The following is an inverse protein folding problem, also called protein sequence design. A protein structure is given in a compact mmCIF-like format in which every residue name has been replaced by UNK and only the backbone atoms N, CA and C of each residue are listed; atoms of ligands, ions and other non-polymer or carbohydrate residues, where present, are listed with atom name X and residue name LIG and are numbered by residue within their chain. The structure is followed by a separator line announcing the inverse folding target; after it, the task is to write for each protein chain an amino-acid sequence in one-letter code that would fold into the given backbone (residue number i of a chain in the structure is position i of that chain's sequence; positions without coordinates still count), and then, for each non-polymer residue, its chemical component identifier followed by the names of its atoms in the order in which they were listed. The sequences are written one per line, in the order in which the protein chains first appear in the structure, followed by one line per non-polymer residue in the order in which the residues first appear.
data_IF_135452351218
#
_entry.id   IF_135452351218
#
_cell.length_a   1.000
_cell.length_b   1.000
_cell.length_c   1.000
_cell.angle_alpha   90.00
_cell.angle_beta   90.00
_cell.angle_gamma   90.00
#
_symmetry.space_group_name_H-M   'P 1'
#
loop_
_entity.id
_entity.type
_entity.pdbx_description
1 polymer ?
#
# COMPACT_ATOMS: atom_id res chain seq x y z
N UNK A 1 18.91 13.45 14.97
CA UNK A 1 20.19 12.90 14.74
C UNK A 1 19.70 12.73 13.22
N UNK A 2 21.05 13.63 12.65
CA UNK A 2 20.59 13.79 10.77
C UNK A 2 21.65 12.60 10.46
N UNK A 3 20.27 11.89 9.61
CA UNK A 3 21.53 10.33 9.38
C UNK A 3 22.37 10.68 7.81
N UNK A 4 23.61 11.16 8.04
CA UNK A 4 24.02 11.66 7.23
C UNK A 4 24.06 10.13 6.01
N UNK A 5 23.90 10.10 4.78
CA UNK A 5 24.01 9.36 3.93
C UNK A 5 25.60 9.32 3.51
N UNK A 6 26.27 8.38 4.58
CA UNK A 6 27.93 7.85 3.82
C UNK A 6 28.17 7.75 2.78
N UNK A 7 28.60 8.24 2.08
CA UNK A 7 29.30 8.50 0.49
C UNK A 7 30.56 7.61 0.59
N UNK A 8 31.16 6.61 0.09
CA UNK A 8 32.55 6.26 0.04
C UNK A 8 34.06 6.37 1.12
N UNK A 9 33.92 5.13 1.85
CA UNK A 9 35.17 4.83 2.44
C UNK A 9 36.82 5.79 1.60
N UNK A 10 37.63 6.62 2.61
CA UNK A 10 38.42 7.27 2.22
C UNK A 10 39.88 6.36 3.23
N UNK A 11 40.15 5.36 2.19
CA UNK A 11 42.02 5.37 3.34
C UNK A 11 42.31 6.31 2.89
N UNK A 12 43.57 7.19 3.71
CA UNK A 12 44.67 7.62 3.45
C UNK A 12 45.65 7.33 3.28
N UNK A 13 46.39 7.42 2.42
CA UNK A 13 47.93 7.72 1.90
C UNK A 13 48.27 8.68 1.55
N UNK A 14 49.01 9.59 1.77
CA UNK A 14 49.66 11.06 1.04
C UNK A 14 50.96 10.50 0.13
N UNK A 15 50.14 11.69 -0.90
CA UNK A 15 51.28 11.63 -1.81
C UNK A 15 51.05 12.94 -2.92
N UNK A 16 51.36 13.63 -3.28
CA UNK A 16 51.15 15.04 -4.22
C UNK A 16 51.22 14.63 -5.77
N UNK A 17 50.05 14.17 -6.54
CA UNK A 17 50.23 15.14 -7.97
C UNK A 17 48.60 15.47 -8.71
N UNK A 18 48.87 16.53 -9.14
CA UNK A 18 47.36 16.90 -9.41
C UNK A 18 46.81 16.18 -10.36
N UNK A 19 45.60 15.37 -9.46
CA UNK A 19 44.36 14.68 -10.38
C UNK A 19 43.13 15.93 -10.23
N UNK A 20 42.62 15.80 -11.31
CA UNK A 20 41.21 16.01 -12.03
C UNK A 20 40.46 15.25 -10.83
N UNK A 21 39.39 16.48 -9.94
CA UNK A 21 38.41 16.20 -9.45
C UNK A 21 37.31 15.67 -9.68
N UNK A 22 37.08 14.80 -11.01
CA UNK A 22 36.02 13.83 -11.40
C UNK A 22 35.49 13.17 -9.57
N UNK A 23 34.96 14.44 -9.35
CA UNK A 23 33.72 13.86 -8.61
C UNK A 23 32.75 13.19 -9.00
N UNK A 24 32.69 12.06 -9.23
CA UNK A 24 31.71 10.91 -9.68
C UNK A 24 30.51 11.31 -8.72
N UNK A 25 29.77 12.13 -10.03
CA UNK A 25 28.43 12.13 -9.80
C UNK A 25 27.41 10.74 -9.61
N UNK A 26 27.25 10.02 -8.46
CA UNK A 26 26.25 8.97 -8.40
C UNK A 26 25.22 9.94 -9.54
N UNK A 27 24.90 9.34 -10.84
CA UNK A 27 24.24 9.75 -11.39
C UNK A 27 22.33 9.08 -11.06
N UNK A 28 22.38 9.78 -9.76
CA UNK A 28 20.65 9.35 -8.96
C UNK A 28 19.53 9.60 -10.06
N UNK A 29 18.77 8.62 -10.42
CA UNK A 29 17.38 8.62 -11.22
C UNK A 29 16.24 8.54 -10.50
N UNK A 30 15.53 9.38 -10.95
CA UNK A 30 14.20 8.88 -9.80
C UNK A 30 13.20 8.72 -10.57
N UNK A 31 12.80 7.54 -10.00
CA UNK A 31 11.42 7.14 -10.17
C UNK A 31 10.50 7.46 -9.53
N UNK A 32 9.26 8.03 -10.16
CA UNK A 32 7.99 8.86 -10.01
C UNK A 32 6.88 8.04 -9.81
N UNK A 33 5.63 8.03 -9.36
CA UNK A 33 4.64 7.10 -9.66
C UNK A 33 2.89 7.44 -9.38
N UNK A 34 2.41 7.36 -10.06
CA UNK A 34 0.59 7.63 -9.07
C UNK A 34 -0.20 6.58 -10.50
N UNK A 35 -1.32 6.55 -9.63
CA UNK A 35 -2.42 5.59 -10.17
C UNK A 35 -3.76 5.89 -10.06
N UNK A 36 -4.67 5.38 -11.28
CA UNK A 36 -5.62 5.63 -11.36
C UNK A 36 -6.86 6.05 -10.04
N UNK A 37 -7.21 7.66 -10.57
CA UNK A 37 -7.86 8.40 -9.14
C UNK A 37 -9.00 7.86 -8.51
N UNK A 38 -9.89 6.74 -9.09
CA UNK A 38 -11.09 5.80 -8.19
C UNK A 38 -10.33 4.44 -7.18
N UNK A 39 -8.93 4.54 -7.62
CA UNK A 39 -8.22 3.37 -6.22
C UNK A 39 -7.95 3.79 -5.15
N UNK A 40 -8.45 3.00 -4.62
CA UNK A 40 -8.51 3.32 -2.90
C UNK A 40 -7.05 2.88 -2.45
N UNK A 41 -6.55 3.42 -1.20
CA UNK A 41 -5.78 3.46 -0.24
C UNK A 41 -4.61 2.01 -0.31
N UNK A 42 -5.88 0.86 -0.36
CA UNK A 42 -5.03 -0.69 -0.06
C UNK A 42 -4.58 -1.11 -1.42
N UNK A 43 -5.19 -0.47 -2.41
CA UNK A 43 -4.39 -0.87 -4.09
C UNK A 43 -3.29 0.53 -4.06
N UNK A 44 -3.32 0.91 -3.74
CA UNK A 44 -2.29 2.16 -3.79
C UNK A 44 -0.84 1.48 -3.04
N UNK A 45 -1.06 0.44 -1.92
CA UNK A 45 -0.11 0.29 -1.23
C UNK A 45 0.51 -1.30 -2.03
N UNK A 46 -0.41 -1.85 -2.73
CA UNK A 46 -0.41 -2.93 -3.11
C UNK A 46 0.44 -2.66 -4.99
N UNK A 47 0.29 -0.87 -5.35
CA UNK A 47 1.11 -0.90 -6.85
C UNK A 47 2.59 -0.56 -6.13
N UNK A 48 2.46 -0.10 -5.12
CA UNK A 48 3.77 0.53 -4.19
C UNK A 48 4.61 -1.10 -4.43
N UNK A 49 4.18 -1.79 -3.93
CA UNK A 49 5.36 -3.57 -4.15
C UNK A 49 5.62 -3.68 -5.42
N UNK A 50 4.86 -3.55 -6.74
CA UNK A 50 5.18 -3.57 -8.11
C UNK A 50 6.26 -2.54 -8.47
N UNK A 51 6.27 -1.28 -8.01
CA UNK A 51 6.99 -0.64 -8.33
C UNK A 51 7.98 -0.21 -7.52
N UNK A 52 8.47 -0.82 -6.79
CA UNK A 52 9.52 -1.31 -5.56
C UNK A 52 9.94 -2.51 -6.32
N UNK A 53 9.26 -3.37 -6.90
CA UNK A 53 10.13 -4.71 -7.82
C UNK A 53 10.76 -3.84 -8.99
N UNK A 54 10.36 -3.03 -9.44
CA UNK A 54 11.00 -2.06 -10.61
C UNK A 54 12.15 -1.68 -10.09
N UNK A 55 12.03 -1.21 -9.23
CA UNK A 55 13.56 -0.47 -9.08
C UNK A 55 14.45 -1.62 -8.17
N UNK A 56 13.89 -1.96 -7.41
CA UNK A 56 15.08 -3.11 -7.24
C UNK A 56 15.62 -3.88 -8.57
N UNK A 57 15.12 -4.34 -10.18
CA UNK A 57 14.92 -4.62 -11.10
C UNK A 57 15.98 -3.93 -11.54
N UNK A 58 15.94 -2.70 -11.76
CA UNK A 58 16.80 -1.20 -12.36
C UNK A 58 18.17 -1.19 -11.33
N UNK A 59 18.18 -1.18 -10.56
CA UNK A 59 19.29 -1.21 -9.31
C UNK A 59 19.93 -2.25 -9.73
N UNK A 60 19.73 -3.59 -9.64
CA UNK A 60 20.57 -5.12 -10.32
C UNK A 60 21.16 -4.60 -12.00
N UNK A 61 20.75 -4.08 -12.37
CA UNK A 61 21.46 -3.86 -13.65
C UNK A 61 22.29 -2.50 -13.68
N UNK A 62 22.67 -2.09 -12.50
CA UNK A 62 24.18 -0.94 -12.04
C UNK A 62 23.63 0.41 -12.43
N UNK A 63 21.95 1.29 -12.11
CA UNK A 63 21.86 2.80 -12.29
C UNK A 63 21.49 2.89 -10.38
N UNK A 64 22.11 3.95 -10.39
CA UNK A 64 21.36 4.31 -9.00
C UNK A 64 19.94 4.60 -8.81
N UNK A 65 18.86 3.97 -8.75
CA UNK A 65 17.33 4.63 -8.88
C UNK A 65 17.09 4.51 -7.54
N UNK A 66 16.34 5.44 -7.20
CA UNK A 66 15.49 5.82 -6.00
C UNK A 66 14.05 6.51 -6.11
N UNK A 67 13.01 5.45 -5.94
CA UNK A 67 11.66 5.48 -5.69
C UNK A 67 11.22 6.62 -4.86
N UNK A 68 10.62 8.09 -5.47
CA UNK A 68 10.07 8.80 -4.72
C UNK A 68 8.55 8.30 -4.46
N UNK A 69 8.24 8.35 -3.35
CA UNK A 69 6.94 8.29 -2.87
C UNK A 69 5.28 9.46 -2.99
N UNK A 70 4.52 9.30 -3.57
CA UNK A 70 3.85 9.45 -4.22
C UNK A 70 2.58 10.01 -2.78
N UNK A 71 2.59 11.49 -2.72
CA UNK A 71 1.98 11.75 -1.69
C UNK A 71 0.21 11.75 -1.67
N UNK A 72 -0.19 10.80 -0.45
CA UNK A 72 -1.28 10.69 -0.46
C UNK A 72 -2.55 12.11 -0.34
N UNK A 73 -3.22 11.80 -1.42
CA UNK A 73 -4.54 12.40 -1.50
C UNK A 73 -5.58 12.26 -2.09
N UNK A 74 -6.56 12.89 -1.72
CA UNK A 74 -8.18 12.60 -3.00
C UNK A 74 -8.44 11.08 -3.27
N UNK A 75 -8.39 10.16 -2.39
CA UNK A 75 -8.80 9.05 -2.30
C UNK A 75 -10.42 8.70 -1.91
N UNK A 76 -11.21 8.35 -3.10
CA UNK A 76 -12.67 7.92 -3.22
C UNK A 76 -13.27 7.35 -1.96
N UNK A 77 -12.19 7.13 -0.99
CA UNK A 77 -13.03 6.41 0.11
C UNK A 77 -12.66 6.72 0.98
N UNK A 78 -11.93 8.19 1.04
CA UNK A 78 -12.02 8.89 2.26
C UNK A 78 -13.47 9.44 2.93
N UNK A 79 -13.62 8.97 3.61
CA UNK A 79 -15.04 9.53 4.54
C UNK A 79 -15.15 10.80 5.02
N UNK A 80 -13.99 11.06 5.52
CA UNK A 80 -14.37 12.55 5.99
C UNK A 80 -13.98 13.75 5.23
N UNK A 81 -14.97 14.34 5.07
CA UNK A 81 -14.88 15.13 3.24
C UNK A 81 -14.42 16.76 4.37
N UNK A 82 -14.72 16.62 5.59
CA UNK A 82 -14.48 18.16 6.55
C UNK A 82 -12.96 18.48 6.80
N UNK A 83 -12.04 17.29 6.51
CA UNK A 83 -10.43 17.49 6.51
C UNK A 83 -10.01 17.65 5.20
N UNK A 84 -8.85 18.87 5.22
CA UNK A 84 -7.81 18.64 4.03
C UNK A 84 -6.77 17.47 4.43
N UNK A 85 -7.22 16.73 2.85
CA UNK A 85 -6.29 15.36 3.12
C UNK A 85 -5.55 15.55 1.46
N UNK A 86 -5.09 15.97 1.74
CA UNK A 86 -3.84 16.01 0.53
C UNK A 86 -2.40 16.40 1.05
N UNK A 87 -1.45 15.74 -0.44
CA UNK A 87 -0.26 15.85 0.14
C UNK A 87 0.43 15.78 1.48
N UNK A 88 0.15 14.33 1.79
CA UNK A 88 0.03 13.92 3.30
C UNK A 88 1.53 13.03 2.76
N UNK A 89 2.51 13.06 3.48
CA UNK A 89 3.62 12.48 3.19
C UNK A 89 3.16 10.89 3.58
N UNK A 90 4.48 10.22 3.22
CA UNK A 90 4.28 8.73 3.68
C UNK A 90 4.62 8.22 5.25
N UNK A 91 5.35 9.19 5.72
CA UNK A 91 5.73 9.03 7.06
C UNK A 91 4.57 9.05 7.99
N UNK A 92 3.57 9.68 7.83
CA UNK A 92 2.35 9.49 8.84
C UNK A 92 1.60 8.41 8.88
N UNK A 93 2.22 7.55 7.53
CA UNK A 93 1.52 6.22 7.65
C UNK A 93 1.97 4.94 7.66
N UNK A 94 3.41 5.57 7.39
CA UNK A 94 4.56 3.92 7.62
C UNK A 94 5.82 4.43 8.18
N UNK A 95 6.80 3.61 8.20
CA UNK A 95 8.12 3.81 9.03
C UNK A 95 8.44 4.17 7.48
N UNK A 96 9.30 5.24 7.37
CA UNK A 96 10.40 5.19 6.13
C UNK A 96 11.66 4.55 6.51
N UNK A 97 12.10 4.17 7.79
CA UNK A 97 13.40 4.20 7.97
C UNK A 97 13.45 2.26 7.75
N UNK A 98 12.03 1.95 7.36
CA UNK A 98 11.47 0.55 7.45
C UNK A 98 11.64 -0.12 5.88
N UNK A 99 11.37 1.17 5.62
CA UNK A 99 10.73 1.05 3.24
C UNK A 99 12.30 1.11 3.07
N UNK A 100 13.17 1.95 3.64
CA UNK A 100 14.17 1.95 3.18
C UNK A 100 15.50 0.85 3.26
N UNK A 101 15.13 -0.12 4.33
CA UNK A 101 16.17 -0.32 4.24
C UNK A 101 15.52 -1.86 3.00
N UNK A 102 14.99 -1.81 2.35
CA UNK A 102 14.01 -2.47 1.37
C UNK A 102 14.49 -2.26 0.37
N UNK A 103 14.41 -0.83 -0.45
CA UNK A 103 14.63 -0.10 -1.49
C UNK A 103 14.66 1.24 -1.39
N UNK A 104 15.42 2.09 -2.08
CA UNK A 104 15.77 3.34 -1.45
C UNK A 104 14.96 4.55 -2.22
N UNK A 105 14.35 4.75 -1.02
CA UNK A 105 12.71 5.81 -0.99
C UNK A 105 13.41 7.25 -0.21
N UNK A 106 12.58 8.01 -0.81
CA UNK A 106 12.34 8.84 -0.44
C UNK A 106 10.77 9.79 -0.71
N UNK A 107 10.46 10.50 0.30
CA UNK A 107 9.64 11.72 -0.03
C UNK A 107 9.56 12.45 -1.07
N UNK A 108 8.39 12.84 -1.65
CA UNK A 108 7.98 13.67 -2.84
C UNK A 108 8.84 15.15 -2.61
N UNK A 109 8.82 16.10 -1.35
CA UNK A 109 9.41 17.16 -1.31
C UNK A 109 10.89 17.06 -0.89
N UNK A 110 11.62 15.90 -0.62
CA UNK A 110 12.98 15.58 -0.50
C UNK A 110 12.99 15.58 -1.88
N UNK A 111 12.43 15.08 -2.70
CA UNK A 111 12.64 14.87 -4.04
C UNK A 111 12.86 16.52 -4.73
N UNK A 112 12.29 16.95 -4.75
CA UNK A 112 11.94 18.94 -4.99
C UNK A 112 13.35 19.48 -4.33
N UNK A 113 13.52 19.26 -3.62
CA UNK A 113 14.88 19.66 -2.81
C UNK A 113 15.83 19.21 -3.28
N UNK A 114 16.35 17.84 -3.93
CA UNK A 114 17.25 17.41 -4.08
C UNK A 114 17.56 17.29 -5.66
N UNK A 115 16.09 17.25 -6.91
CA UNK A 115 16.27 17.56 -8.10
C UNK A 115 16.45 18.57 -8.41
N UNK A 116 16.42 19.96 -7.37
CA UNK A 116 16.83 21.53 -7.60
C UNK A 116 15.42 22.20 -8.44
N UNK A 117 13.91 21.71 -7.67
CA UNK A 117 12.88 22.16 -8.04
C UNK A 117 11.84 21.02 -8.74
N UNK A 118 10.50 21.34 -8.72
CA UNK A 118 9.70 20.27 -8.80
C UNK A 118 9.16 20.59 -10.50
N UNK A 119 10.22 20.01 -10.84
CA UNK A 119 10.40 19.27 -13.14
C UNK A 119 10.52 18.22 -12.71
N UNK A 120 9.60 17.17 -13.15
CA UNK A 120 9.79 16.00 -13.67
C UNK A 120 10.31 15.98 -15.26
N UNK A 121 11.06 14.99 -16.12
CA UNK A 121 12.06 15.32 -16.93
C UNK A 121 10.98 14.32 -18.23
N UNK A 122 10.00 13.04 -17.79
CA UNK A 122 9.69 12.32 -18.27
C UNK A 122 8.38 11.90 -17.63
N UNK A 123 7.07 12.03 -18.40
CA UNK A 123 5.61 11.18 -17.66
C UNK A 123 5.80 10.52 -18.80
N UNK A 124 5.73 8.96 -18.62
CA UNK A 124 4.47 7.56 -19.40
C UNK A 124 3.47 7.47 -18.82
N UNK A 125 2.53 7.76 -19.35
CA UNK A 125 0.83 7.46 -19.41
C UNK A 125 0.81 6.03 -20.11
N UNK A 126 0.98 4.79 -18.55
CA UNK A 126 0.35 3.53 -19.01
C UNK A 126 -0.95 3.73 -19.67
N UNK A 127 -1.50 2.60 -20.50
CA UNK A 127 -2.28 2.03 -20.99
C UNK A 127 -2.43 0.40 -21.39
N UNK A 128 -3.63 -0.15 -21.65
CA UNK A 128 -3.17 -1.19 -22.38
C UNK A 128 -3.35 -0.85 -23.84
N UNK A 129 -2.89 -1.92 -24.30
CA UNK A 129 -2.75 -2.14 -26.03
C UNK A 129 -3.73 -1.58 -26.32
N UNK A 130 -4.27 -1.05 -26.89
CA UNK A 130 -5.81 -0.87 -27.75
C UNK A 130 -6.43 -1.86 -28.92
N UNK A 131 -6.08 -2.50 -29.37
CA UNK A 131 -5.95 -3.92 -30.03
C UNK A 131 -6.77 -5.07 -29.16
N UNK A 132 -6.54 -4.99 -27.53
CA UNK A 132 -6.42 -5.57 -26.77
C UNK A 132 -5.06 -7.35 -26.89
N UNK A 133 -6.05 -8.06 -26.11
CA UNK A 133 -5.25 -9.62 -26.68
C UNK A 133 -6.02 -10.66 -27.26
N UNK A 134 -5.80 -11.24 -28.61
CA UNK A 134 -6.24 -12.45 -29.28
C UNK A 134 -5.88 -13.99 -29.21
N UNK A 135 -6.36 -14.61 -29.06
CA UNK A 135 -6.53 -16.25 -29.40
C UNK A 135 -5.45 -16.84 -27.91
N UNK A 136 -6.01 -16.09 -26.57
CA UNK A 136 -5.11 -17.04 -25.58
C UNK A 136 -3.75 -17.19 -25.12
N UNK A 137 -3.21 -16.16 -25.80
CA UNK A 137 -1.89 -15.98 -25.74
C UNK A 137 -1.19 -14.55 -25.08
N UNK A 138 -0.76 -14.59 -23.56
CA UNK A 138 -0.46 -13.19 -22.93
C UNK A 138 0.73 -13.17 -22.96
N UNK A 139 1.26 -12.32 -23.50
CA UNK A 139 2.47 -11.96 -24.08
C UNK A 139 2.81 -10.65 -22.97
N UNK A 140 4.40 -10.92 -22.27
CA UNK A 140 5.22 -9.34 -22.32
C UNK A 140 5.38 -8.78 -22.77
N UNK A 141 5.37 -6.87 -23.07
CA UNK A 141 5.07 -6.37 -24.10
C UNK A 141 5.27 -5.31 -23.57
N UNK A 142 5.78 -4.16 -23.69
CA UNK A 142 5.65 -2.83 -23.87
C UNK A 142 6.12 -1.66 -25.30
N UNK A 143 5.31 -1.14 -25.77
CA UNK A 143 5.40 -0.11 -26.89
C UNK A 143 5.10 1.17 -26.57
N UNK A 144 5.71 2.16 -27.00
CA UNK A 144 5.34 3.48 -27.45
C UNK A 144 4.54 3.62 -28.02
N UNK A 145 3.01 4.27 -27.53
CA UNK A 145 1.83 3.71 -28.40
C UNK A 145 0.90 5.48 -28.45
N UNK A 146 0.50 5.63 -29.50
CA UNK A 146 -0.30 6.87 -29.58
C UNK A 146 -1.71 6.72 -28.38
N UNK A 147 -1.90 8.02 -27.30
CA UNK A 147 -2.43 8.00 -26.57
C UNK A 147 -3.96 7.97 -26.85
N UNK A 148 -4.66 6.44 -26.14
CA UNK A 148 -5.64 6.04 -26.51
C UNK A 148 -6.67 6.44 -26.22
N UNK A 149 -6.46 7.60 -24.66
CA UNK A 149 -7.60 8.16 -23.97
C UNK A 149 -7.23 9.81 -24.03
N UNK A 150 -7.91 10.81 -23.64
CA UNK A 150 -7.51 11.89 -24.12
C UNK A 150 -6.70 12.42 -22.55
N UNK A 151 -5.31 12.83 -22.63
CA UNK A 151 -4.31 13.09 -21.56
C UNK A 151 -4.66 13.54 -20.83
N UNK A 152 -4.95 13.74 -19.23
CA UNK A 152 -5.15 14.64 -18.08
C UNK A 152 -3.75 15.64 -18.27
N UNK A 153 -2.92 15.85 -18.67
CA UNK A 153 -1.86 16.62 -18.64
C UNK A 153 -1.75 17.57 -20.28
N UNK A 154 -2.13 18.59 -19.58
CA UNK A 154 -2.33 20.09 -20.54
C UNK A 154 -0.71 21.24 -20.55
N UNK A 155 -0.66 21.87 -21.54
CA UNK A 155 0.68 22.48 -21.91
C UNK A 155 0.37 23.98 -21.63
N UNK A 156 1.07 24.64 -20.45
CA UNK A 156 1.31 26.07 -19.87
C UNK A 156 2.00 26.87 -20.94
N UNK A 157 1.95 27.93 -20.43
CA UNK A 157 2.25 29.05 -21.42
C UNK A 157 3.99 29.08 -21.95
N UNK A 158 4.10 28.29 -20.85
CA UNK A 158 5.57 28.48 -21.13
C UNK A 158 6.16 26.71 -21.59
N UNK A 159 5.15 26.04 -22.38
CA UNK A 159 5.35 24.71 -23.19
C UNK A 159 5.67 23.28 -22.21
N UNK A 160 5.38 23.74 -20.11
CA UNK A 160 5.13 22.78 -19.82
C UNK A 160 4.18 22.32 -19.50
N UNK A 161 3.91 20.67 -19.45
CA UNK A 161 3.24 19.86 -18.82
C UNK A 161 2.44 19.91 -17.41
N UNK A 162 1.25 20.75 -17.32
CA UNK A 162 0.63 20.79 -15.77
C UNK A 162 -0.57 19.36 -15.89
N UNK A 163 -0.43 18.96 -14.43
CA UNK A 163 -1.39 17.79 -14.44
C UNK A 163 -1.92 17.75 -13.00
N UNK A 164 -2.01 16.59 -12.64
CA UNK A 164 -2.60 16.63 -10.89
C UNK A 164 -1.75 16.63 -10.29
N UNK A 165 -0.43 15.88 -10.55
CA UNK A 165 0.81 16.24 -9.32
C UNK A 165 0.59 15.60 -7.79
N UNK A 166 -0.24 15.35 -7.55
CA UNK A 166 -0.55 14.52 -6.33
C UNK A 166 -1.02 15.83 -5.25
N UNK A 167 -1.54 17.15 -6.14
CA UNK A 167 -1.80 18.47 -6.20
C UNK A 167 -1.13 19.41 -5.95
N UNK A 168 0.44 19.61 -6.32
CA UNK A 168 1.37 20.15 -6.63
C UNK A 168 1.29 21.06 -7.74
N UNK A 169 0.35 21.88 -7.18
CA UNK A 169 0.12 22.98 -8.58
C UNK A 169 1.45 23.98 -8.83
N UNK A 170 2.67 23.27 -8.47
CA UNK A 170 3.64 23.87 -9.09
C UNK A 170 4.33 22.96 -9.70
N UNK A 171 4.25 21.86 -9.77
CA UNK A 171 4.55 20.76 -10.17
C UNK A 171 4.73 20.76 -11.65
N UNK A 172 5.33 20.45 -12.81
CA UNK A 172 5.80 20.60 -14.20
C UNK A 172 6.35 19.20 -15.01
N UNK A 173 6.09 18.68 -16.33
CA UNK A 173 6.61 17.73 -16.46
C UNK A 173 7.04 18.23 -17.92
N UNK A 174 8.23 18.44 -18.17
CA UNK A 174 8.93 18.77 -19.64
C UNK A 174 8.43 18.13 -20.53
N UNK A 175 8.09 16.32 -20.70
CA UNK A 175 7.64 15.63 -21.75
C UNK A 175 6.83 14.89 -21.53
N UNK A 176 5.81 14.26 -21.75
CA UNK A 176 4.55 13.12 -21.51
C UNK A 176 4.66 12.20 -22.80
N UNK A 177 4.72 11.37 -22.83
CA UNK A 177 4.48 10.28 -23.68
C UNK A 177 3.34 9.41 -22.78
N UNK A 178 2.64 8.40 -23.94
CA UNK A 178 2.03 7.13 -23.99
C UNK A 178 2.43 5.77 -24.18
N UNK A 179 2.91 4.67 -23.26
CA UNK A 179 3.35 4.07 -23.53
C UNK A 179 2.10 2.35 -22.93
N UNK A 180 2.08 1.87 -24.28
CA UNK A 180 1.12 0.50 -24.45
C UNK A 180 1.65 -0.41 -22.99
N UNK A 181 1.09 -1.06 -22.53
CA UNK A 181 1.99 -2.36 -21.42
C UNK A 181 1.54 -3.37 -21.13
N UNK A 182 1.57 -4.30 -21.23
CA UNK A 182 1.09 -5.63 -21.17
C UNK A 182 2.54 -6.63 -20.45
N UNK A 183 2.24 -6.84 -18.73
CA UNK A 183 3.27 -7.45 -18.57
C UNK A 183 3.48 -6.90 -16.55
N UNK A 184 4.35 -7.70 -16.34
CA UNK A 184 4.51 -7.37 -14.87
C UNK A 184 5.80 -6.16 -14.73
N UNK A 185 5.78 -5.69 -13.99
CA UNK A 185 6.40 -4.19 -13.36
C UNK A 185 8.07 -4.32 -14.02
N UNK A 186 8.57 -5.04 -14.04
CA UNK A 186 10.21 -5.47 -14.20
C UNK A 186 10.16 -5.06 -15.81
N UNK A 187 9.21 -5.11 -16.58
CA UNK A 187 9.06 -5.46 -18.31
C UNK A 187 9.49 -3.77 -18.32
N UNK A 188 9.38 -2.89 -18.07
CA UNK A 188 10.06 -1.46 -18.34
C UNK A 188 10.82 -1.06 -17.79
N UNK A 189 12.10 -2.23 -17.05
CA UNK A 189 12.92 -1.85 -16.89
C UNK A 189 14.47 -1.86 -18.31
N UNK A 190 13.77 -2.32 -19.43
CA UNK A 190 14.66 -2.22 -20.53
C UNK A 190 14.33 -0.68 -21.06
N UNK A 191 13.00 -0.44 -21.05
CA UNK A 191 12.58 1.00 -21.28
C UNK A 191 13.01 2.08 -20.57
N UNK A 192 13.40 1.74 -19.58
CA UNK A 192 14.08 3.36 -18.39
C UNK A 192 15.42 2.77 -18.53
N UNK A 193 16.00 2.46 -19.28
CA UNK A 193 17.51 2.28 -18.94
C UNK A 193 18.07 2.42 -20.33
N UNK A 194 17.62 1.74 -21.15
CA UNK A 194 17.70 2.45 -22.92
C UNK A 194 17.43 2.81 -23.61
N UNK A 195 16.23 3.39 -22.99
CA UNK A 195 15.19 4.29 -24.24
C UNK A 195 15.05 5.57 -23.59
N UNK A 196 15.71 5.80 -22.19
CA UNK A 196 15.41 6.81 -21.21
C UNK A 196 16.86 7.52 -20.85
N UNK A 197 17.30 8.46 -20.97
CA UNK A 197 18.65 9.04 -20.23
C UNK A 197 18.52 9.89 -19.65
N UNK A 198 16.95 10.73 -19.29
CA UNK A 198 17.22 11.59 -17.68
C UNK A 198 16.81 11.12 -16.81
N UNK A 199 16.97 12.26 -16.25
CA UNK A 199 17.24 11.93 -14.53
C UNK A 199 16.19 11.57 -13.91
N UNK A 200 14.80 12.85 -14.38
CA UNK A 200 13.63 12.06 -13.06
C UNK A 200 12.22 11.56 -14.42
N UNK A 201 11.33 10.40 -14.19
CA UNK A 201 10.82 9.63 -14.63
C UNK A 201 9.62 9.44 -14.03
N UNK A 202 8.37 9.80 -14.29
CA UNK A 202 6.99 9.57 -13.24
C UNK A 202 6.01 8.15 -14.54
N UNK A 203 6.01 6.90 -13.65
CA UNK A 203 4.92 6.44 -14.27
C UNK A 203 3.37 6.56 -14.07
N UNK A 204 2.26 7.05 -14.52
CA UNK A 204 1.31 7.51 -14.51
C UNK A 204 0.36 6.32 -14.76
N UNK A 205 -0.62 5.86 -14.26
CA UNK A 205 -1.48 4.49 -14.21
C UNK A 205 -0.71 3.31 -14.14
N UNK A 206 -0.06 3.66 -12.93
CA UNK A 206 0.89 2.02 -12.55
C UNK A 206 0.02 0.69 -12.51
N UNK A 207 -1.03 1.33 -12.00
CA UNK A 207 -1.88 0.07 -11.55
C UNK A 207 -1.68 -0.86 -13.03
N UNK A 208 -1.77 -0.49 -14.35
CA UNK A 208 -1.48 -1.50 -15.61
C UNK A 208 -0.24 -2.23 -15.58
N UNK A 209 0.35 -2.19 -14.57
CA UNK A 209 1.74 -3.22 -14.52
C UNK A 209 1.54 -4.30 -12.97
N UNK A 210 1.57 -5.59 -13.54
CA UNK A 210 1.47 -6.94 -12.65
C UNK A 210 2.81 -7.37 -11.73
N UNK A 211 2.47 -7.85 -10.59
CA UNK A 211 3.47 -8.02 -10.13
C UNK A 211 4.69 -9.10 -10.36
N UNK A 212 5.70 -8.71 -10.60
CA UNK A 212 6.75 -9.42 -11.23
C UNK A 212 6.54 -11.17 -10.28
N UNK A 213 6.85 -11.57 -9.41
CA UNK A 213 6.56 -13.03 -8.60
C UNK A 213 5.50 -13.02 -7.41
N UNK A 214 4.38 -12.69 -7.62
CA UNK A 214 3.52 -12.41 -6.93
C UNK A 214 3.63 -13.78 -5.33
N UNK A 215 3.48 -13.18 -4.28
CA UNK A 215 3.88 -13.92 -3.21
C UNK A 215 5.22 -14.33 -3.21
N UNK A 216 6.36 -14.15 -3.88
CA UNK A 216 7.26 -14.86 -3.65
C UNK A 216 8.54 -14.33 -2.94
N UNK A 217 9.60 -14.09 -2.34
CA UNK A 217 10.57 -13.59 -1.71
C UNK A 217 10.90 -12.23 -1.51
N UNK A 218 10.68 -11.53 -2.53
CA UNK A 218 10.60 -10.53 -3.18
C UNK A 218 9.20 -9.25 -2.95
N UNK A 219 8.68 -10.24 -3.11
CA UNK A 219 7.58 -9.50 -2.97
C UNK A 219 7.48 -9.44 -1.27
N UNK A 220 7.26 -10.42 -0.39
CA UNK A 220 7.17 -10.57 0.47
C UNK A 220 8.23 -9.56 2.21
N UNK A 221 9.39 -9.18 1.09
CA UNK A 221 10.38 -8.65 1.92
C UNK A 221 9.97 -7.39 1.51
N UNK A 222 9.09 -6.60 0.83
CA UNK A 222 8.80 -5.61 0.15
C UNK A 222 7.47 -4.92 1.06
N UNK A 223 6.84 -6.04 0.99
CA UNK A 223 5.24 -6.13 1.76
C UNK A 223 5.84 -6.21 3.41
N UNK A 224 6.76 -6.74 4.14
CA UNK A 224 6.97 -6.62 5.28
C UNK A 224 8.10 -5.06 5.86
N UNK A 225 8.48 -4.49 4.32
CA UNK A 225 9.00 -3.22 5.34
C UNK A 225 7.96 -2.84 5.22
N UNK A 226 6.93 -2.35 4.61
CA UNK A 226 5.57 -1.97 4.79
C UNK A 226 5.44 -1.53 6.22
N UNK A 227 6.02 -1.29 7.36
CA UNK A 227 5.47 -1.78 8.64
C UNK A 227 5.01 0.34 8.94
N UNK A 228 3.97 -0.15 9.97
CA UNK A 228 3.21 0.86 10.42
C UNK A 228 3.67 1.93 11.05
N UNK A 229 3.32 3.55 11.00
CA UNK A 229 3.77 4.68 11.42
C UNK A 229 3.57 3.83 13.23
N UNK A 230 4.61 4.32 13.88
CA UNK A 230 4.91 4.11 15.45
C UNK A 230 3.44 4.43 15.95
N UNK A 231 3.20 5.75 16.15
CA UNK A 231 2.64 6.28 16.70
C UNK A 231 1.15 5.88 15.91
N UNK A 232 0.82 5.38 15.10
CA UNK A 232 -0.63 4.68 14.66
C UNK A 232 -0.92 3.31 15.74
N UNK A 233 0.42 2.41 15.99
CA UNK A 233 0.43 1.32 16.12
C UNK A 233 0.44 1.57 17.71
N UNK A 234 1.16 2.16 18.08
CA UNK A 234 0.67 2.48 19.92
C UNK A 234 -0.47 2.76 20.14
N UNK A 235 -1.48 3.76 19.40
CA UNK A 235 -3.07 3.53 18.95
C UNK A 235 -3.70 2.78 19.21
N UNK A 236 -3.55 1.70 18.34
CA UNK A 236 -4.38 0.31 18.30
C UNK A 236 -3.65 -0.45 19.48
N UNK A 237 -2.60 -0.37 19.88
CA UNK A 237 -1.79 -1.39 21.00
C UNK A 237 -2.90 -0.71 22.22
N UNK A 238 -2.76 0.77 22.69
CA UNK A 238 -3.97 1.07 23.70
C UNK A 238 -5.48 0.55 23.59
N UNK A 239 -6.04 0.54 22.34
CA UNK A 239 -7.26 0.58 22.07
C UNK A 239 -7.15 -1.61 22.53
N UNK A 240 -6.17 -2.31 21.88
CA UNK A 240 -6.19 -3.23 22.11
C UNK A 240 -6.41 -3.81 24.11
N UNK A 241 -5.52 -2.79 24.57
CA UNK A 241 -5.35 -3.21 25.93
C UNK A 241 -6.74 -2.60 26.56
N UNK A 242 -7.41 -1.40 26.56
CA UNK A 242 -8.37 -0.85 27.16
C UNK A 242 -9.62 -1.22 26.70
N UNK A 243 -9.50 -2.07 25.49
CA UNK A 243 -11.17 -2.13 25.39
C UNK A 243 -11.37 -3.61 24.92
N UNK A 244 -10.17 -4.44 24.59
CA UNK A 244 -10.21 -5.69 23.86
C UNK A 244 -9.54 -6.38 25.02
N UNK A 245 -8.69 -6.74 25.49
CA UNK A 245 -7.86 -7.53 26.71
C UNK A 245 -6.86 -8.35 26.03
N UNK A 246 -6.20 -7.50 25.07
CA UNK A 246 -5.15 -7.97 24.46
C UNK A 246 -3.85 -7.17 24.29
N UNK A 247 -3.13 -8.13 24.25
CA UNK A 247 -1.68 -7.25 24.12
C UNK A 247 -0.66 -8.05 23.70
N UNK A 248 0.59 -8.03 23.36
CA UNK A 248 1.16 -8.63 22.22
C UNK A 248 1.95 -10.40 22.98
N UNK A 249 2.32 -9.84 24.83
CA UNK A 249 3.09 -10.71 25.56
C UNK A 249 1.97 -11.82 25.76
N UNK A 250 0.62 -11.47 26.06
CA UNK A 250 -0.61 -12.38 26.76
C UNK A 250 -1.17 -13.01 24.85
N UNK A 251 -1.14 -12.62 23.79
CA UNK A 251 -1.75 -13.01 22.36
C UNK A 251 -0.61 -13.98 21.81
N UNK A 252 0.73 -13.89 22.09
CA UNK A 252 1.76 -14.27 21.49
C UNK A 252 2.33 -13.76 20.51
N UNK A 253 1.81 -12.33 19.82
CA UNK A 253 2.14 -11.31 18.50
C UNK A 253 3.32 -10.73 18.75
N UNK A 254 4.40 -10.99 19.27
CA UNK A 254 5.90 -10.38 19.83
C UNK A 254 6.42 -9.95 18.35
N UNK A 255 6.16 -8.87 18.13
CA UNK A 255 6.91 -7.61 17.39
C UNK A 255 8.06 -7.32 17.34
N UNK A 256 9.04 -6.90 16.26
CA UNK A 256 10.23 -6.62 15.89
C UNK A 256 10.25 -4.98 15.12
N UNK A 257 10.51 -4.26 15.81
CA UNK A 257 11.20 -2.88 15.01
C UNK A 257 11.73 -3.21 14.08
N UNK A 258 12.92 -3.86 13.77
CA UNK A 258 13.50 -4.18 13.01
C UNK A 258 12.90 -5.62 11.61
N UNK A 259 12.09 -5.18 10.88
CA UNK A 259 11.44 -6.25 10.14
C UNK A 259 12.19 -7.19 9.16
N UNK A 260 13.28 -7.09 9.22
CA UNK A 260 14.50 -8.08 8.83
C UNK A 260 14.46 -9.69 9.44
N UNK A 261 14.59 -8.80 11.07
CA UNK A 261 14.26 -9.85 12.14
C UNK A 261 13.30 -10.59 12.05
N UNK A 262 12.01 -9.86 11.89
CA UNK A 262 10.98 -10.47 11.99
C UNK A 262 10.31 -11.85 11.32
N UNK A 263 10.55 -13.05 11.97
CA UNK A 263 10.62 -14.39 11.59
C UNK A 263 9.85 -15.28 12.39
N UNK A 264 8.19 -15.09 12.31
CA UNK A 264 7.41 -15.98 12.57
C UNK A 264 6.99 -17.17 12.30
N UNK A 265 7.47 -18.27 13.50
CA UNK A 265 6.45 -19.26 12.88
C UNK A 265 5.67 -19.15 12.50
N UNK A 266 5.07 -20.45 11.25
CA UNK A 266 3.50 -19.78 11.23
C UNK A 266 2.49 -20.69 12.35
N UNK A 267 1.98 -20.20 13.04
CA UNK A 267 0.83 -20.89 13.66
C UNK A 267 1.23 -20.72 15.45
N UNK A 268 2.52 -19.68 15.68
CA UNK A 268 3.35 -19.42 16.56
C UNK A 268 1.89 -18.50 17.17
N UNK A 269 1.19 -17.08 16.37
CA UNK A 269 0.24 -16.22 17.12
C UNK A 269 -0.86 -16.55 17.40
N UNK A 270 -1.15 -16.55 18.75
CA UNK A 270 -2.59 -16.63 19.12
C UNK A 270 -3.64 -15.59 19.25
N UNK A 271 -2.97 -14.48 19.17
CA UNK A 271 -3.93 -13.34 19.12
C UNK A 271 -5.21 -13.10 20.44
N UNK A 272 -5.20 -11.51 20.49
CA UNK A 272 -6.23 -11.23 21.50
C UNK A 272 -7.68 -11.94 21.69
N UNK A 273 -8.11 -12.13 22.79
CA UNK A 273 -9.53 -12.47 22.97
C UNK A 273 -10.86 -12.17 22.26
N UNK A 274 -10.62 -11.66 21.07
CA UNK A 274 -12.02 -11.45 20.30
C UNK A 274 -11.85 -11.42 19.24
N UNK A 275 -13.25 -11.41 18.43
CA UNK A 275 -13.32 -11.95 17.07
C UNK A 275 -12.96 -10.55 16.07
N UNK A 276 -11.65 -10.13 15.33
CA UNK A 276 -11.84 -9.37 14.80
C UNK A 276 -12.29 -9.65 13.03
N UNK A 277 -13.31 -8.09 12.66
CA UNK A 277 -14.34 -7.94 11.72
C UNK A 277 -14.06 -7.28 10.69
N UNK A 278 -13.86 -7.14 9.45
CA UNK A 278 -13.63 -6.38 8.31
C UNK A 278 -15.26 -6.62 7.38
N UNK A 279 -16.13 -5.37 7.37
CA UNK A 279 -17.53 -5.45 6.98
C UNK A 279 -17.15 -4.39 5.69
N UNK A 280 -16.54 -4.38 4.52
CA UNK A 280 -17.07 -3.68 4.15
C UNK A 280 -18.12 -3.31 2.50
N UNK A 281 -18.92 -2.23 3.21
CA UNK A 281 -20.20 -1.87 2.81
C UNK A 281 -20.34 -0.80 1.59
N UNK A 282 -21.32 0.22 1.69
CA UNK A 282 -21.44 1.89 1.00
C UNK A 282 -21.59 1.02 -0.91
N UNK A 283 -20.19 1.68 -1.49
CA UNK A 283 -20.48 1.34 -2.84
C UNK A 283 -19.76 0.14 -3.50
N UNK A 284 -19.42 -0.58 -2.40
CA UNK A 284 -19.32 -1.94 -3.02
C UNK A 284 -20.23 -3.19 -2.43
N UNK A 285 -21.19 -2.60 -1.85
CA UNK A 285 -23.34 -3.23 -2.10
C UNK A 285 -22.96 -3.66 -3.61
N UNK A 286 -23.06 -2.23 -4.07
CA UNK A 286 -23.74 -2.47 -5.60
C UNK A 286 -22.67 -2.99 -6.64
N UNK A 287 -21.85 -2.95 -6.19
CA UNK A 287 -20.85 -4.08 -7.43
C UNK A 287 -20.60 -5.39 -6.88
N UNK A 288 -21.12 -5.86 -5.64
CA UNK A 288 -20.34 -7.06 -4.73
C UNK A 288 -21.88 -7.46 -4.20
N UNK A 289 -23.54 -7.45 -4.75
CA UNK A 289 -24.37 -7.86 -3.98
C UNK A 289 -24.60 -9.32 -4.12
N UNK A 290 -23.63 -10.31 -4.59
CA UNK A 290 -24.20 -11.84 -4.63
C UNK A 290 -22.84 -12.36 -3.27
N UNK A 291 -22.36 -11.93 -3.43
CA UNK A 291 -20.62 -12.30 -2.68
C UNK A 291 -20.31 -11.78 -0.98
N UNK A 292 -21.20 -10.30 -0.92
CA UNK A 292 -21.36 -9.96 0.52
C UNK A 292 -22.91 -10.42 0.83
N UNK A 293 -22.44 -10.31 2.54
CA UNK A 293 -23.99 -10.66 3.64
C UNK A 293 -24.65 -9.01 3.78
N UNK A 294 -25.85 -9.58 3.70
CA UNK A 294 -26.67 -8.90 5.07
C UNK A 294 -26.36 -8.54 5.93
N UNK A 295 -26.70 -7.19 5.99
CA UNK A 295 -26.30 -7.48 7.78
C UNK A 295 -26.85 -8.30 9.25
N UNK A 296 -28.32 -8.74 8.93
CA UNK A 296 -28.39 -9.91 9.12
C UNK A 296 -27.39 -11.28 9.53
N UNK A 297 -27.14 -11.40 8.09
CA UNK A 297 -26.65 -12.40 7.37
C UNK A 297 -25.25 -12.36 8.21
N UNK A 298 -24.42 -11.51 8.17
CA UNK A 298 -23.17 -10.92 8.65
C UNK A 298 -22.71 -11.11 10.56
N UNK A 299 -24.49 -10.68 11.06
CA UNK A 299 -24.04 -10.95 12.54
C UNK A 299 -24.52 -12.44 12.90
N UNK A 300 -24.92 -13.29 12.48
CA UNK A 300 -25.73 -14.45 12.41
C UNK A 300 -24.09 -15.18 12.41
N UNK A 301 -23.72 -15.01 11.41
CA UNK A 301 -22.35 -15.56 11.14
C UNK A 301 -20.80 -15.21 11.91
N UNK A 302 -20.95 -13.90 12.62
CA UNK A 302 -20.35 -13.28 13.39
C UNK A 302 -20.62 -13.96 15.06
N UNK A 303 -21.75 -14.24 15.50
CA UNK A 303 -22.07 -14.92 16.57
C UNK A 303 -22.33 -16.51 16.56
N UNK A 304 -21.72 -17.17 15.40
CA UNK A 304 -21.45 -18.73 15.19
C UNK A 304 -19.94 -18.38 15.52
N UNK A 305 -19.11 -17.66 14.82
CA UNK A 305 -17.87 -17.94 15.05
C UNK A 305 -17.05 -17.40 16.74
N UNK A 306 -18.55 -17.01 17.20
CA UNK A 306 -17.52 -16.39 18.78
C UNK A 306 -18.00 -17.14 19.33
N UNK A 307 -18.96 -18.03 18.96
CA UNK A 307 -19.03 -19.54 19.90
C UNK A 307 -18.31 -20.70 19.49
N UNK A 308 -17.83 -20.51 18.50
CA UNK A 308 -17.20 -21.93 17.93
C UNK A 308 -15.68 -21.51 18.52
N UNK A 309 -15.15 -20.32 18.46
CA UNK A 309 -14.04 -20.05 19.54
C UNK A 309 -14.08 -19.46 20.59
N UNK A 310 -15.06 -19.43 21.73
CA UNK A 310 -15.15 -19.32 22.65
C UNK A 310 -14.70 -17.57 22.65
N UNK A 311 -15.47 -16.74 21.95
CA UNK A 311 -14.72 -15.53 22.00
C UNK A 311 -16.35 -14.52 22.35
N UNK A 312 -15.71 -13.97 23.56
CA UNK A 312 -17.03 -12.80 24.08
C UNK A 312 -17.06 -11.68 23.24
N UNK A 313 -16.04 -11.13 22.71
CA UNK A 313 -16.33 -9.67 22.20
C UNK A 313 -15.99 -9.78 20.37
N UNK A 314 -16.26 -8.77 20.12
CA UNK A 314 -16.30 -8.54 18.66
C UNK A 314 -15.79 -6.84 18.22
N UNK A 315 -14.33 -6.88 17.40
CA UNK A 315 -13.87 -5.61 16.46
C UNK A 315 -14.80 -5.34 15.73
N UNK A 316 -14.80 -4.39 15.17
CA UNK A 316 -15.95 -4.64 13.46
C UNK A 316 -15.06 -3.10 12.75
N UNK A 317 -14.17 -3.45 11.89
CA UNK A 317 -13.49 -2.21 11.00
C UNK A 317 -14.94 -1.99 9.96
N UNK A 318 -15.23 -0.74 9.69
CA UNK A 318 -16.28 -1.14 8.29
C UNK A 318 -16.51 0.49 8.06
N UNK A 319 -17.09 0.30 6.82
CA UNK A 319 -17.06 1.99 6.07
C UNK A 319 -18.65 1.98 6.00
N UNK A 320 -19.44 1.39 6.58
CA UNK A 320 -21.16 1.46 7.33
C UNK A 320 -21.31 3.02 7.26
N UNK A 321 -22.40 3.24 6.71
CA UNK A 321 -22.99 4.61 7.47
C UNK A 321 -23.89 4.51 8.75
N UNK A 322 -24.13 5.70 8.88
CA UNK A 322 -24.75 5.58 10.27
C UNK A 322 -25.87 4.86 10.82
N UNK A 323 -26.93 4.65 9.36
CA UNK A 323 -28.09 3.91 9.71
C UNK A 323 -27.66 2.59 9.69
N UNK A 324 -27.00 2.08 8.91
CA UNK A 324 -25.96 0.66 8.96
C UNK A 324 -25.78 -0.16 10.07
N UNK A 325 -25.16 1.35 10.56
CA UNK A 325 -24.26 1.43 12.10
C UNK A 325 -25.22 1.48 13.62
N UNK A 326 -26.54 1.65 12.97
CA UNK A 326 -27.27 2.37 14.23
C UNK A 326 -28.11 0.59 14.23
N UNK A 327 -28.56 -0.07 13.02
CA UNK A 327 -29.01 -1.19 12.36
C UNK A 327 -28.21 -2.86 13.29
N UNK A 328 -26.89 -2.48 13.02
CA UNK A 328 -25.51 -3.39 12.88
C UNK A 328 -25.55 -3.28 14.72
N UNK A 329 -25.41 -2.18 15.94
CA UNK A 329 -25.21 -1.72 17.12
C UNK A 329 -26.75 -2.29 17.77
N UNK A 330 -27.61 -2.58 16.97
CA UNK A 330 -28.99 -3.10 17.85
C UNK A 330 -28.79 -4.60 17.69
N UNK A 331 -28.55 -5.20 16.47
CA UNK A 331 -28.28 -6.91 16.08
C UNK A 331 -26.84 -7.36 16.66
N UNK A 332 -25.91 -6.61 17.13
CA UNK A 332 -24.88 -7.09 18.02
C UNK A 332 -23.91 -5.98 19.08
N UNK A 333 -24.71 -5.77 19.86
CA UNK A 333 -24.72 -4.94 20.96
C UNK A 333 -23.40 -4.56 21.52
N UNK A 334 -22.66 -5.93 21.53
CA UNK A 334 -20.98 -6.46 22.26
C UNK A 334 -20.49 -5.93 21.35
N UNK A 335 -20.48 -5.04 20.22
CA UNK A 335 -19.32 -4.66 19.29
C UNK A 335 -19.13 -3.83 19.68
N UNK A 336 -17.47 -3.76 19.25
CA UNK A 336 -16.51 -3.14 20.11
C UNK A 336 -15.85 -2.37 17.79
N UNK A 337 -15.81 -0.71 18.01
CA UNK A 337 -15.11 -0.19 17.41
C UNK A 337 -14.19 0.85 17.76
N UNK A 338 -13.17 1.36 16.58
CA UNK A 338 -12.19 2.04 16.76
C UNK A 338 -13.11 3.71 16.11
N UNK A 339 -13.52 4.41 17.21
CA UNK A 339 -14.08 5.78 16.97
C UNK A 339 -13.49 6.76 17.51
N UNK A 340 -12.38 7.56 16.73
CA UNK A 340 -11.72 8.51 16.74
C UNK A 340 -12.29 9.86 17.27
N UNK A 341 -11.67 10.91 18.03
CA UNK A 341 -12.47 12.48 18.07
C UNK A 341 -12.26 12.72 16.84
N UNK A 342 -12.64 13.84 16.93
CA UNK A 342 -12.73 15.09 15.93
C UNK A 342 -11.25 15.14 15.93
N UNK A 343 -10.48 15.54 16.83
CA UNK A 343 -9.07 15.78 16.70
C UNK A 343 -8.18 15.07 16.48
N UNK A 344 -8.56 13.68 16.94
CA UNK A 344 -7.48 12.74 16.61
C UNK A 344 -8.06 11.86 15.22
N UNK A 345 -9.19 12.45 14.45
CA UNK A 345 -9.44 12.77 12.88
C UNK A 345 -8.74 13.39 11.75
N UNK A 346 -8.66 14.69 12.44
CA UNK A 346 -7.49 15.59 11.99
C UNK A 346 -6.07 15.39 12.12
N UNK A 347 -5.41 14.97 12.79
CA UNK A 347 -4.20 14.07 13.13
C UNK A 347 -4.19 13.19 12.34
N UNK A 348 -4.95 11.66 12.63
CA UNK A 348 -4.91 10.69 11.45
C UNK A 348 -4.83 10.33 10.13
N UNK A 349 -6.07 11.33 10.10
CA UNK A 349 -6.59 11.22 8.81
C UNK A 349 -6.88 9.85 8.36
N UNK A 350 -7.89 10.07 7.22
CA UNK A 350 -8.22 8.63 6.75
C UNK A 350 -7.30 7.62 6.68
N UNK A 351 -6.57 7.30 6.43
CA UNK A 351 -5.26 6.63 6.33
C UNK A 351 -5.16 6.39 7.53
N UNK A 352 -4.80 7.10 8.81
CA UNK A 352 -4.18 6.59 10.00
C UNK A 352 -5.19 5.83 10.34
N UNK A 353 -6.85 6.23 10.64
CA UNK A 353 -7.54 5.46 10.91
C UNK A 353 -7.68 4.32 10.48
N UNK A 354 -7.76 4.06 8.84
CA UNK A 354 -7.68 2.74 8.95
C UNK A 354 -6.64 1.77 8.92
N UNK A 355 -5.88 2.40 8.87
CA UNK A 355 -4.55 1.67 9.53
C UNK A 355 -4.69 0.76 10.89
N UNK A 356 -5.32 2.02 11.71
CA UNK A 356 -5.53 1.41 13.45
C UNK A 356 -6.43 0.35 13.07
N UNK A 357 -7.23 0.24 12.41
CA UNK A 357 -8.34 -0.57 12.32
C UNK A 357 -8.19 -2.00 11.80
N UNK A 358 -6.67 -1.96 10.67
CA UNK A 358 -6.71 -2.92 10.20
C UNK A 358 -5.53 -4.12 10.97
N UNK A 359 -4.58 -2.94 11.79
CA UNK A 359 -3.28 -3.13 12.64
C UNK A 359 -4.44 -3.73 14.20
N UNK A 360 -5.75 -3.64 14.51
CA UNK A 360 -6.68 -3.98 15.43
C UNK A 360 -7.02 -5.17 15.12
N UNK A 361 -7.82 -5.48 13.68
CA UNK A 361 -7.67 -7.00 12.77
C UNK A 361 -6.71 -7.77 12.57
N UNK A 362 -5.54 -7.44 12.64
CA UNK A 362 -4.41 -8.21 12.45
C UNK A 362 -4.29 -9.13 13.66
N UNK A 363 -4.70 -8.50 14.68
CA UNK A 363 -3.89 -8.88 16.07
C UNK A 363 -5.06 -9.93 16.61
N UNK A 364 -6.43 -9.93 16.37
CA UNK A 364 -7.43 -10.82 16.40
C UNK A 364 -7.73 -12.18 16.99
N UNK A 365 -7.88 -13.42 17.53
CA UNK A 365 -7.90 -14.72 17.95
C UNK A 365 -8.49 -15.56 16.61
N UNK A 366 -9.12 -14.90 16.02
CA UNK A 366 -10.16 -15.20 14.88
C UNK A 366 -10.45 -13.65 13.99
N UNK A 367 -9.78 -13.88 12.04
CA UNK A 367 -10.45 -12.81 11.44
C UNK A 367 -10.99 -13.15 10.67
N UNK A 368 -12.00 -12.39 10.22
CA UNK A 368 -12.92 -12.52 8.87
C UNK A 368 -13.27 -11.35 8.09
N UNK A 369 -12.83 -11.19 6.65
CA UNK A 369 -13.16 -10.32 5.95
C UNK A 369 -14.38 -10.04 4.96
N UNK A 370 -14.33 -9.19 4.01
CA UNK A 370 -14.73 -9.30 3.05
C UNK A 370 -14.63 -10.26 1.74
N UNK A 371 -15.46 -10.76 1.25
CA UNK A 371 -14.96 -10.70 -0.53
C UNK A 371 -14.15 -9.47 -1.28
N UNK A 372 -13.25 -9.75 -1.99
CA UNK A 372 -12.27 -9.30 -2.82
C UNK A 372 -11.58 -7.71 -2.58
N UNK A 373 -11.82 -7.34 -1.00
CA UNK A 373 -11.74 -6.63 -0.50
C UNK A 373 -10.03 -6.60 -0.34
N UNK A 374 -9.46 -5.20 -1.09
CA UNK A 374 -8.04 -4.79 -0.58
C UNK A 374 -7.44 -4.90 0.63
N UNK A 375 -8.32 -4.06 1.75
CA UNK A 375 -8.50 -3.47 2.92
C UNK A 375 -8.32 -5.38 3.59
N UNK A 376 -9.38 -6.40 3.16
CA UNK A 376 -9.20 -7.59 4.23
C UNK A 376 -8.42 -7.71 3.67
N UNK A 377 -7.48 -7.85 2.23
CA UNK A 377 -5.78 -8.41 1.83
C UNK A 377 -4.70 -8.22 2.71
N UNK A 378 -4.91 -6.81 2.94
CA UNK A 378 -3.35 -6.16 3.68
C UNK A 378 -4.08 -6.37 5.19
N UNK A 379 -5.23 -7.15 5.58
CA UNK A 379 -5.17 -7.59 6.61
C UNK A 379 -4.34 -8.89 6.93
N UNK A 380 -4.83 -9.75 5.81
CA UNK A 380 -4.03 -11.32 5.75
C UNK A 380 -3.01 -10.88 5.64
N UNK A 381 -2.33 -10.41 5.08
CA UNK A 381 -0.84 -10.15 4.88
C UNK A 381 0.07 -9.88 6.17
N UNK A 382 -0.67 -8.74 7.02
CA UNK A 382 -0.36 -8.58 8.53
C UNK A 382 -0.38 -10.00 9.04
N UNK A 383 -1.40 -10.54 9.49
CA UNK A 383 -1.59 -11.52 10.17
C UNK A 383 -0.49 -12.97 9.70
N UNK A 384 -0.88 -12.84 8.26
CA UNK A 384 0.55 -13.99 7.82
C UNK A 384 1.99 -13.89 8.25
N UNK A 385 2.16 -12.26 8.19
CA UNK A 385 3.85 -11.45 9.24
C UNK A 385 3.60 -11.93 10.62
N UNK A 386 2.73 -11.56 11.25
CA UNK A 386 2.59 -11.99 12.60
C UNK A 386 2.52 -13.21 13.20
N UNK A 387 2.61 -14.58 11.63
CA UNK A 387 2.55 -15.46 11.83
C UNK A 387 1.16 -16.53 12.84
N UNK A 388 0.34 -15.86 12.34
CA UNK A 388 -1.58 -16.24 12.74
C UNK A 388 -1.21 -17.94 11.50
N UNK A 389 -1.78 -18.77 12.39
CA UNK A 389 -2.80 -19.95 11.52
C UNK A 389 -3.58 -19.54 10.47
N UNK A 390 -3.26 -19.71 9.41
CA UNK A 390 -4.31 -19.44 7.95
C UNK A 390 -5.47 -19.50 8.45
N UNK A 391 -5.88 -21.00 8.85
CA UNK A 391 -7.13 -20.94 9.29
C UNK A 391 -8.24 -19.97 10.03
N UNK A 392 -7.47 -18.85 11.22
CA UNK A 392 -7.84 -18.26 11.02
C UNK A 392 -7.64 -16.93 10.58
N UNK A 393 -7.04 -16.41 9.50
CA UNK A 393 -6.86 -15.50 8.31
C UNK A 393 -7.64 -15.25 7.28
N UNK A 394 -7.74 -16.39 6.61
CA UNK A 394 -7.89 -16.45 5.35
C UNK A 394 -9.47 -17.05 5.46
N UNK A 395 -10.19 -16.56 5.77
CA UNK A 395 -11.85 -16.09 6.16
C UNK A 395 -12.83 -15.19 5.44
N UNK A 396 -13.37 -14.91 4.39
CA UNK A 396 -14.74 -14.31 3.95
C UNK A 396 -15.82 -14.07 4.93
N UNK A 397 -16.87 -13.48 4.69
CA UNK A 397 -18.48 -13.68 4.54
C UNK A 397 -18.54 -13.75 3.33
N UNK A 398 -19.74 -14.93 2.80
CA UNK A 398 -20.22 -15.50 2.08
C UNK A 398 -21.68 -14.62 1.98
N UNK A 399 -21.91 -14.26 0.55
CA UNK A 399 -23.48 -13.75 0.48
C UNK A 399 -24.70 -14.45 0.71
N UNK A 400 -25.63 -14.03 1.04
CA UNK A 400 -26.75 -14.65 2.21
C UNK A 400 -27.23 -15.64 1.04
N UNK A 401 -27.54 -15.35 -0.16
CA UNK A 401 -27.75 -16.73 -1.51
C UNK A 401 -26.68 -17.51 -2.29
N UNK A 402 -25.09 -17.38 -1.74
CA UNK A 402 -24.18 -17.51 -2.15
C UNK A 402 -24.13 -19.33 -1.89
N UNK A 403 -24.19 -20.03 -3.02
CA UNK A 403 -24.29 -21.46 -3.41
C UNK A 403 -22.40 -21.99 -2.29
N UNK A 404 -21.50 -21.29 -3.48
CA UNK A 404 -19.93 -21.41 -3.99
C UNK A 404 -19.59 -20.43 -3.09
N UNK A 405 -19.18 -20.28 -1.89
CA UNK A 405 -18.39 -19.16 -1.41
C UNK A 405 -17.14 -19.90 -1.44
N UNK A 406 -16.27 -19.42 -2.38
CA UNK A 406 -14.46 -19.94 -2.62
C UNK A 406 -14.10 -18.90 -1.64
N UNK A 407 -13.22 -19.48 -0.62
CA UNK A 407 -12.65 -18.79 0.58
C UNK A 407 -11.35 -18.04 -0.04
N UNK A 408 -10.54 -17.12 -0.07
CA UNK A 408 -9.36 -16.19 0.65
C UNK A 408 -8.32 -17.59 -0.37
N UNK A 409 -7.82 -17.30 -1.05
CA UNK A 409 -6.14 -18.00 -1.25
C UNK A 409 -5.42 -17.78 -0.17
N UNK A 410 -4.33 -18.98 0.29
CA UNK A 410 -2.89 -18.69 1.55
C UNK A 410 -2.14 -18.59 0.36
N UNK A 411 -1.78 -16.83 0.68
CA UNK A 411 -0.67 -16.44 -0.24
C UNK A 411 0.31 -16.61 0.82
N UNK A 412 1.26 -17.59 0.85
CA UNK A 412 2.32 -18.27 2.41
C UNK A 412 3.44 -16.85 2.17
N UNK A 413 3.58 -16.73 3.21
CA UNK A 413 4.86 -15.96 3.92
C UNK A 413 6.49 -16.83 3.56
N UNK A 414 7.20 -16.18 2.40
CA UNK A 414 8.49 -16.32 2.01
C UNK A 414 9.57 -15.45 2.50
N UNK A 415 10.77 -16.05 3.47
CA UNK A 415 11.48 -15.20 4.50
C UNK A 415 13.05 -15.36 3.56
#
# INVERSE_FOLDING_TARGET
TRVHITCCWFFHLEHLHTLSTHVLSCDIRYLLYDVNPPEGFNLRRDVYIRMASLVKTLRKNGDDWVLVLPPWGRLYHWQSPNIHQIRIPWGEFFSLTSLQANVPVIEYEEFIAENGGPFIDQVLVLQNYAEGWTDGKWEEKVDERPCIEKLMYSKDKQGYYRGWFWGYEQTRARNVTCISAQGHASIMAPVLQNNITVTSVMLDRAETLLHDHYAGKDYWDTRRSMVFAKHLRLIGDDFRAKYLNSTDDRDHTVYSEDWTRMKAKLGSAKGGPYLGVHLRRKDFIWGHREDVPSLKGAVKKMRSLMRKHKLDKVFIATDADEEELKELKKLLPDMVRFEPSIEDLELLKDGGVAIIDQWICAHARFFIGTSVSTFSFRIHEEREILGFDPKTTYNRFCGDTEKECEQPTHWKIVY
#
